data_IF_328376703673
#
_entry.id   IF_328376703673
#
_cell.length_a   1.000
_cell.length_b   1.000
_cell.length_c   1.000
_cell.angle_alpha   90.00
_cell.angle_beta   90.00
_cell.angle_gamma   90.00
#
_symmetry.space_group_name_H-M   'P 1'
#
loop_
_entity.id
_entity.type
_entity.pdbx_description
1 polymer ?
#
# COMPACT_ATOMS: atom_id res chain seq x y z
N UNK A 1 -2.48 7.26 -17.25
CA UNK A 1 -2.83 6.21 -18.22
C UNK A 1 -3.49 4.80 -17.21
N UNK A 2 -4.59 4.67 -17.22
CA UNK A 2 -5.19 3.42 -16.56
C UNK A 2 -4.49 2.31 -16.95
N UNK A 3 -4.01 1.42 -16.01
CA UNK A 3 -3.35 -0.12 -16.48
C UNK A 3 -4.35 -0.89 -16.40
N UNK A 4 -3.90 -1.87 -17.18
CA UNK A 4 -5.02 -3.14 -16.54
C UNK A 4 -4.42 -4.03 -15.33
N UNK A 5 -3.41 -3.73 -14.64
CA UNK A 5 -3.86 -3.99 -13.24
C UNK A 5 -4.43 -3.14 -12.50
N UNK A 6 -4.87 -2.07 -12.50
CA UNK A 6 -5.95 -1.21 -11.90
C UNK A 6 -7.25 -1.86 -10.89
N UNK A 7 -7.55 -2.52 -11.49
CA UNK A 7 -8.62 -3.84 -10.71
C UNK A 7 -8.11 -4.62 -9.53
N UNK A 8 -6.87 -4.66 -9.22
CA UNK A 8 -6.38 -6.11 -8.78
C UNK A 8 -5.36 -4.87 -7.69
N UNK A 9 -5.15 -3.82 -7.50
CA UNK A 9 -4.05 -3.23 -6.96
C UNK A 9 -4.99 -1.58 -6.42
N UNK A 10 -5.55 -1.32 -7.02
CA UNK A 10 -6.45 0.70 -6.60
C UNK A 10 -8.13 0.34 -6.62
N UNK A 11 -8.59 -1.12 -7.32
CA UNK A 11 -9.68 -1.37 -7.12
C UNK A 11 -10.34 -2.24 -5.88
N UNK A 12 -11.21 -2.69 -5.64
CA UNK A 12 -11.68 -3.38 -4.82
C UNK A 12 -11.51 -4.91 -4.69
N UNK A 13 -10.76 -5.26 -5.76
CA UNK A 13 -10.72 -6.81 -5.93
C UNK A 13 -9.39 -7.05 -4.22
N UNK A 14 -10.08 -8.17 -3.91
CA UNK A 14 -8.85 -8.76 -2.68
C UNK A 14 -7.51 -8.81 -3.87
N UNK A 15 -6.13 -8.35 -3.34
CA UNK A 15 -4.77 -9.27 -3.62
C UNK A 15 -5.02 -10.67 -3.64
N UNK A 16 -4.20 -11.39 -5.09
CA UNK A 16 -4.03 -12.63 -4.84
C UNK A 16 -3.12 -12.88 -3.95
N UNK A 17 -3.36 -14.25 -3.12
CA UNK A 17 -2.27 -14.92 -2.27
C UNK A 17 -0.84 -15.37 -3.25
N UNK A 18 0.07 -15.70 -2.59
CA UNK A 18 1.36 -16.52 -3.04
C UNK A 18 1.44 -15.40 -4.24
N UNK A 19 1.76 -14.26 -4.52
CA UNK A 19 2.45 -13.43 -5.63
C UNK A 19 4.23 -13.41 -4.91
N UNK A 20 4.78 -13.10 -6.38
CA UNK A 20 5.88 -12.97 -5.57
C UNK A 20 6.44 -11.67 -5.36
N UNK A 21 7.30 -11.60 -4.13
CA UNK A 21 7.88 -10.07 -3.60
C UNK A 21 8.75 -9.70 -4.50
N UNK A 22 8.28 -8.65 -5.31
CA UNK A 22 9.27 -7.99 -6.89
C UNK A 22 10.50 -7.85 -6.07
N UNK A 23 11.27 -7.89 -7.09
CA UNK A 23 12.75 -7.77 -6.65
C UNK A 23 13.45 -6.41 -5.58
N UNK A 24 12.81 -5.16 -5.72
CA UNK A 24 13.02 -4.31 -5.44
C UNK A 24 12.66 -4.22 -3.81
N UNK A 25 11.30 -4.82 -3.55
CA UNK A 25 11.37 -5.16 -2.12
C UNK A 25 11.47 -6.32 -1.29
N UNK A 26 12.81 -6.85 -1.95
CA UNK A 26 13.32 -8.05 -0.93
C UNK A 26 14.40 -7.18 0.11
N UNK A 27 14.22 -7.89 1.04
CA UNK A 27 14.88 -7.24 2.16
C UNK A 27 16.01 -8.59 2.32
N UNK A 28 17.57 -8.53 2.14
CA UNK A 28 18.18 -8.89 2.01
C UNK A 28 18.93 -9.09 3.57
N UNK A 29 19.06 -7.68 4.09
CA UNK A 29 19.59 -7.14 5.34
C UNK A 29 19.03 -7.39 6.66
N UNK A 30 19.74 -7.68 7.74
CA UNK A 30 18.88 -7.47 8.74
C UNK A 30 18.16 -6.09 9.12
N UNK A 31 17.39 -6.51 10.16
CA UNK A 31 16.15 -5.25 10.36
C UNK A 31 15.69 -5.66 12.01
N UNK A 32 15.71 -4.59 12.47
CA UNK A 32 14.91 -4.34 13.65
C UNK A 32 13.55 -4.38 13.63
N UNK A 33 12.51 -5.58 13.91
CA UNK A 33 11.69 -4.94 14.25
C UNK A 33 10.17 -4.05 14.78
N UNK A 34 11.00 -3.66 15.74
CA UNK A 34 9.88 -2.99 16.32
C UNK A 34 10.38 -1.61 16.30
N UNK A 35 11.56 -1.37 15.67
CA UNK A 35 11.69 0.19 14.73
C UNK A 35 11.23 0.25 13.68
N UNK A 36 10.79 -1.18 12.52
CA UNK A 36 10.05 -1.03 11.65
C UNK A 36 8.97 -0.91 12.06
N UNK A 37 8.02 -1.52 12.55
CA UNK A 37 6.99 -1.28 12.99
C UNK A 37 6.41 -0.03 13.58
N UNK A 38 7.03 0.62 14.30
CA UNK A 38 6.98 1.80 14.58
C UNK A 38 7.20 3.12 13.88
N UNK A 39 7.98 3.06 12.46
CA UNK A 39 8.33 3.20 11.48
C UNK A 39 6.59 3.33 11.15
N UNK A 40 6.35 1.99 11.02
CA UNK A 40 5.08 1.89 9.89
C UNK A 40 3.76 2.50 10.36
N UNK A 41 3.81 2.71 12.12
CA UNK A 41 2.88 3.26 12.41
C UNK A 41 2.52 4.76 12.50
N UNK A 42 3.83 5.27 12.37
CA UNK A 42 4.43 6.36 11.88
C UNK A 42 3.67 7.24 10.57
N UNK A 43 3.85 6.35 9.52
CA UNK A 43 3.31 6.83 7.91
C UNK A 43 1.55 6.26 8.10
N UNK A 44 1.14 5.80 9.18
CA UNK A 44 -0.07 5.59 9.06
C UNK A 44 -0.82 6.56 9.67
N UNK A 45 -0.41 7.21 10.87
CA UNK A 45 -0.94 8.57 11.52
C UNK A 45 -0.42 9.67 10.88
N UNK A 46 0.61 9.27 9.58
CA UNK A 46 0.98 11.39 9.26
C UNK A 46 0.13 10.63 8.29
N UNK A 47 -0.36 9.77 7.33
CA UNK A 47 -1.03 9.73 6.50
C UNK A 47 -3.11 10.12 6.80
N UNK A 48 -3.52 9.62 8.20
CA UNK A 48 -4.70 10.08 8.40
C UNK A 48 -4.54 11.78 8.96
N UNK A 49 -3.64 12.12 9.16
CA UNK A 49 -3.60 13.35 9.66
C UNK A 49 -3.27 14.44 8.16
N UNK A 50 -2.73 13.86 7.21
CA UNK A 50 -3.00 14.56 5.72
C UNK A 50 -4.28 14.65 5.13
N UNK A 51 -5.31 13.39 5.32
CA UNK A 51 -6.26 13.53 5.07
C UNK A 51 -6.45 13.07 3.41
N UNK A 52 -8.06 13.19 3.27
CA UNK A 52 -8.40 12.59 1.98
C UNK A 52 -8.46 13.99 0.64
N UNK A 53 -7.88 15.17 1.13
CA UNK A 53 -7.70 15.78 0.48
C UNK A 53 -6.42 16.11 -0.11
N UNK A 54 -5.49 16.05 0.53
CA UNK A 54 -4.29 15.68 0.18
C UNK A 54 -3.68 14.51 -0.88
N UNK A 55 -4.59 13.46 -1.25
CA UNK A 55 -3.98 12.21 -1.86
C UNK A 55 -5.54 13.04 -3.47
N UNK A 56 -6.20 13.11 -3.06
CA UNK A 56 -7.40 13.09 -3.93
C UNK A 56 -6.87 14.05 -5.37
N UNK A 57 -6.16 13.03 -6.48
CA UNK A 57 -6.20 13.63 -7.55
C UNK A 57 -4.59 13.76 -7.82
N UNK A 58 -3.66 12.99 -6.67
CA UNK A 58 -2.18 12.84 -6.82
C UNK A 58 -2.13 11.93 -7.37
N UNK A 59 -0.78 12.27 -7.97
CA UNK A 59 -0.39 10.66 -9.17
C UNK A 59 0.49 9.95 -8.28
N UNK A 60 0.52 8.22 -8.91
CA UNK A 60 1.23 7.63 -8.11
C UNK A 60 2.62 6.88 -9.91
N UNK A 61 3.61 6.82 -9.44
CA UNK A 61 4.10 6.33 -10.59
C UNK A 61 3.86 5.43 -11.75
N UNK A 62 2.81 4.48 -10.92
CA UNK A 62 2.09 3.08 -12.42
C UNK A 62 0.98 3.51 -12.43
N UNK A 63 0.12 3.94 -12.14
CA UNK A 63 -1.40 4.30 -12.24
C UNK A 63 -1.92 6.03 -12.59
N UNK A 64 -0.80 6.75 -12.49
CA UNK A 64 -1.02 7.95 -13.05
C UNK A 64 -1.98 9.05 -11.83
N UNK A 65 -2.67 9.73 -11.91
CA UNK A 65 -3.75 10.30 -10.69
C UNK A 65 -4.71 9.56 -10.52
N UNK A 66 -4.96 9.19 -9.05
CA UNK A 66 -5.77 8.56 -8.10
C UNK A 66 -6.33 9.40 -7.92
N UNK A 67 -7.96 8.61 -7.07
CA UNK A 67 -9.17 9.10 -6.81
C UNK A 67 -8.43 8.87 -5.08
N UNK A 68 -9.13 9.41 -4.52
CA UNK A 68 -9.60 9.17 -3.20
C UNK A 68 -9.70 7.69 -2.25
N UNK A 69 -10.59 7.54 -3.67
CA UNK A 69 -10.77 5.71 -3.39
C UNK A 69 -9.71 4.94 -3.39
N UNK A 70 -9.22 5.10 -4.35
CA UNK A 70 -8.00 4.59 -5.36
C UNK A 70 -6.77 4.62 -4.15
N UNK A 71 -6.46 5.70 -3.61
CA UNK A 71 -5.71 6.13 -2.58
C UNK A 71 -6.03 5.01 -1.34
N UNK A 72 -7.25 5.45 -1.30
CA UNK A 72 -7.59 4.27 -0.14
C UNK A 72 -7.86 3.04 0.15
N UNK A 73 -7.90 2.56 -1.09
CA UNK A 73 -7.90 0.98 -1.51
C UNK A 73 -6.49 0.58 -1.72
N UNK A 74 -5.70 1.52 -2.00
CA UNK A 74 -4.04 1.03 -2.24
C UNK A 74 -3.37 0.69 -0.82
N UNK A 75 -3.94 2.19 0.02
CA UNK A 75 -3.12 1.83 1.27
C UNK A 75 -3.78 0.59 2.26
N UNK A 76 -4.86 0.44 2.17
CA UNK A 76 -5.28 -0.40 3.29
C UNK A 76 -5.64 -1.51 2.85
N UNK A 77 -6.03 -2.06 1.62
CA UNK A 77 -5.95 -3.59 0.95
C UNK A 77 -4.69 -4.05 0.66
N UNK A 78 -3.92 -3.02 0.69
CA UNK A 78 -2.37 -3.26 0.64
C UNK A 78 -1.80 -4.36 2.05
N UNK A 79 -1.60 -3.28 3.04
CA UNK A 79 -1.46 -3.41 4.64
C UNK A 79 -1.94 -4.86 4.74
N UNK A 80 -3.59 -4.95 4.91
CA UNK A 80 -4.39 -5.64 5.86
C UNK A 80 -4.06 -6.82 4.87
N UNK A 81 -3.61 -7.60 3.46
CA UNK A 81 -3.03 -8.38 2.88
C UNK A 81 -1.92 -8.87 3.38
N UNK A 82 -1.16 -8.07 3.66
CA UNK A 82 0.06 -8.20 4.60
C UNK A 82 -0.23 -9.38 5.77
N UNK A 83 -0.91 -8.03 6.72
CA UNK A 83 -1.40 -8.25 7.71
C UNK A 83 -1.44 -9.76 8.39
N UNK A 84 -3.00 -9.99 7.34
CA UNK A 84 -3.38 -11.53 7.36
C UNK A 84 -2.47 -12.20 6.41
N UNK A 85 -1.62 -12.04 5.63
CA UNK A 85 -0.82 -13.23 4.99
C UNK A 85 -0.07 -13.61 6.23
N UNK A 86 0.67 -12.91 7.12
CA UNK A 86 1.69 -13.20 8.18
C UNK A 86 1.23 -13.44 9.71
N UNK A 87 -0.52 -13.48 9.63
CA UNK A 87 -0.63 -13.62 10.89
C UNK A 87 -0.69 -12.87 11.92
N UNK A 88 -0.70 -11.66 11.48
CA UNK A 88 -0.23 -10.57 12.73
C UNK A 88 -1.30 -9.35 12.73
#
# INVERSE_FOLDING_TARGET
MKNIFDPDVVGEKPYRRSLPTAPAFRIADERECERERERLLGYIQRTAELGESHFHGRDYPSFGSLTKDEWNNLFYKHLDHHLTQFGV
#
